data_IF_536464729695
#
_entry.id   IF_536464729695
#
_cell.length_a   1.000
_cell.length_b   1.000
_cell.length_c   1.000
_cell.angle_alpha   90.00
_cell.angle_beta   90.00
_cell.angle_gamma   90.00
#
_symmetry.space_group_name_H-M   'P 1'
#
loop_
_entity.id
_entity.type
_entity.pdbx_description
1 polymer ?
#
# COMPACT_ATOMS: atom_id res chain seq x y z
N UNK A 1 -38.48 -17.77 -11.50
CA UNK A 1 -37.96 -16.26 -12.06
C UNK A 1 -37.52 -15.40 -10.60
N UNK A 2 -35.95 -15.22 -10.39
CA UNK A 2 -35.15 -14.86 -9.53
C UNK A 2 -36.15 -12.85 -9.17
N UNK A 3 -36.61 -12.87 -8.42
CA UNK A 3 -37.41 -11.50 -8.85
C UNK A 3 -35.79 -10.46 -8.64
N UNK A 4 -35.96 -9.34 -9.19
CA UNK A 4 -34.81 -8.07 -8.97
C UNK A 4 -34.68 -7.81 -7.72
N UNK A 5 -33.61 -7.62 -7.32
CA UNK A 5 -33.47 -6.89 -5.56
C UNK A 5 -34.20 -5.57 -5.80
N UNK A 6 -34.35 -4.94 -4.73
CA UNK A 6 -34.56 -3.25 -4.55
C UNK A 6 -33.88 -2.96 -4.54
N UNK A 7 -33.59 -1.63 -6.03
CA UNK A 7 -32.59 -1.10 -6.30
C UNK A 7 -32.14 -0.40 -4.22
N UNK A 8 -30.35 -0.78 -4.54
CA UNK A 8 -30.20 0.56 -3.78
C UNK A 8 -30.05 1.86 -3.78
N UNK A 9 -29.95 2.58 -2.66
CA UNK A 9 -29.74 4.15 -3.06
C UNK A 9 -28.12 4.47 -3.18
N UNK A 10 -27.12 3.60 -2.53
CA UNK A 10 -25.58 4.02 -3.34
C UNK A 10 -25.35 3.11 -4.03
N UNK A 11 -24.40 3.44 -5.04
CA UNK A 11 -23.47 3.35 -6.36
C UNK A 11 -22.61 2.35 -5.92
N UNK A 12 -21.79 1.55 -6.17
CA UNK A 12 -20.82 0.60 -6.47
C UNK A 12 -19.44 1.36 -5.94
N UNK A 13 -18.82 2.51 -6.46
CA UNK A 13 -17.87 3.45 -5.96
C UNK A 13 -18.08 4.29 -4.53
N UNK A 14 -19.11 4.31 -4.32
CA UNK A 14 -19.25 4.94 -3.11
C UNK A 14 -19.65 3.53 -1.67
N UNK A 15 -19.54 2.70 -1.96
CA UNK A 15 -18.98 1.51 -1.56
C UNK A 15 -17.82 1.09 -1.25
N UNK A 16 -17.28 0.51 -2.41
CA UNK A 16 -16.04 0.25 -2.82
C UNK A 16 -14.73 1.29 -3.28
N UNK A 17 -14.32 1.83 -2.43
CA UNK A 17 -13.78 2.85 -2.64
C UNK A 17 -11.69 2.64 -2.25
N UNK A 18 -11.41 1.58 -3.38
CA UNK A 18 -9.80 0.98 -3.67
C UNK A 18 -9.05 2.03 -3.24
N UNK A 19 -8.73 3.52 -3.24
CA UNK A 19 -8.22 4.54 -3.68
C UNK A 19 -8.46 5.79 -2.86
N UNK A 20 -9.83 5.74 -2.42
CA UNK A 20 -10.54 6.83 -1.85
C UNK A 20 -10.16 7.18 -0.35
N UNK A 21 -10.20 8.49 -0.36
CA UNK A 21 -9.89 9.08 0.99
C UNK A 21 -10.99 8.09 2.43
N UNK A 22 -10.43 8.19 3.15
CA UNK A 22 -11.37 7.59 4.94
C UNK A 22 -12.41 8.26 4.45
N UNK A 23 -13.53 8.51 3.92
CA UNK A 23 -14.56 9.14 4.31
C UNK A 23 -15.54 8.33 5.73
N UNK A 24 -16.42 8.84 5.79
CA UNK A 24 -17.24 8.11 6.75
C UNK A 24 -17.87 7.02 6.22
N UNK A 25 -16.95 6.03 5.79
CA UNK A 25 -17.52 5.10 5.07
C UNK A 25 -17.14 3.49 6.33
N UNK A 26 -18.34 2.96 6.80
CA UNK A 26 -18.21 1.57 7.68
C UNK A 26 -17.40 0.58 6.53
N UNK A 27 -17.19 0.65 5.73
CA UNK A 27 -16.10 -0.62 5.16
C UNK A 27 -15.11 -0.52 5.30
N UNK A 28 -14.66 0.20 6.59
CA UNK A 28 -13.04 0.08 7.23
C UNK A 28 -12.90 -1.05 7.98
N UNK A 29 -12.02 -1.56 8.25
CA UNK A 29 -11.87 -3.07 9.20
C UNK A 29 -10.78 -2.40 10.05
N UNK A 30 -11.13 -2.91 11.49
CA UNK A 30 -10.50 -2.23 12.31
C UNK A 30 -9.17 -3.28 12.55
N UNK A 31 -8.21 -2.66 12.84
CA UNK A 31 -6.93 -3.67 13.04
C UNK A 31 -7.12 -3.71 14.75
N UNK A 32 -7.48 -3.46 15.42
CA UNK A 32 -7.56 -3.35 17.02
C UNK A 32 -6.39 -3.10 17.71
N UNK A 33 -5.45 -4.15 17.62
CA UNK A 33 -4.31 -4.05 18.10
C UNK A 33 -2.98 -3.32 17.87
N UNK A 34 -3.15 -3.30 16.31
CA UNK A 34 -2.31 -2.17 15.36
C UNK A 34 -2.75 -0.75 15.78
N UNK A 35 -4.12 -0.31 15.76
CA UNK A 35 -4.30 0.90 16.25
C UNK A 35 -4.23 0.92 17.69
N UNK A 36 -4.36 0.70 18.64
CA UNK A 36 -4.20 0.56 19.77
C UNK A 36 -2.28 0.77 20.13
N UNK A 37 -1.61 0.07 18.95
CA UNK A 37 -0.39 0.60 19.43
C UNK A 37 0.41 1.52 18.68
N UNK A 38 -0.90 2.06 17.60
CA UNK A 38 -0.18 3.50 17.12
C UNK A 38 -0.52 4.81 18.33
N UNK A 39 -1.96 4.28 18.79
CA UNK A 39 -1.97 5.43 20.30
C UNK A 39 -1.27 4.95 20.92
N UNK A 40 -0.54 4.00 21.41
CA UNK A 40 0.69 4.24 22.07
C UNK A 40 2.15 4.69 21.63
N UNK A 41 2.23 4.77 20.78
CA UNK A 41 3.34 5.66 20.06
C UNK A 41 2.95 6.84 20.06
N UNK A 42 1.88 7.39 20.07
CA UNK A 42 1.85 8.41 19.72
C UNK A 42 2.01 9.43 20.90
N UNK A 43 1.76 8.41 21.78
CA UNK A 43 2.00 8.89 23.51
C UNK A 43 2.96 8.78 24.16
N UNK A 44 4.10 7.86 23.39
CA UNK A 44 5.47 8.06 23.75
C UNK A 44 6.52 9.11 23.35
N UNK A 45 7.66 9.50 23.89
CA UNK A 45 8.37 10.88 23.35
C UNK A 45 9.06 10.63 21.92
N UNK A 46 9.06 8.86 21.74
CA UNK A 46 9.14 8.91 20.44
C UNK A 46 8.34 9.44 18.91
N UNK A 47 9.22 9.68 17.72
CA UNK A 47 8.44 9.94 16.57
C UNK A 47 7.88 8.10 16.26
N UNK A 48 6.96 8.42 14.95
CA UNK A 48 6.30 7.22 15.11
C UNK A 48 6.76 6.36 13.94
N UNK A 49 6.89 5.24 13.19
CA UNK A 49 6.99 4.71 11.82
C UNK A 49 6.09 3.57 11.56
N UNK A 50 5.22 3.86 10.98
CA UNK A 50 4.07 2.75 10.57
C UNK A 50 4.82 2.40 8.87
N UNK A 51 4.75 0.51 8.71
CA UNK A 51 5.02 0.47 7.91
C UNK A 51 4.63 -1.09 7.69
N UNK A 52 4.46 -1.54 6.37
CA UNK A 52 3.54 -2.68 5.88
C UNK A 52 3.71 -2.38 4.01
N UNK A 53 3.14 -3.49 3.49
CA UNK A 53 3.01 -3.80 2.15
C UNK A 53 2.27 -2.85 1.88
N UNK A 54 2.38 -2.46 0.00
CA UNK A 54 1.73 -1.69 0.08
C UNK A 54 0.03 -2.26 -0.56
N UNK A 55 -1.11 -1.37 -0.35
CA UNK A 55 -2.27 -1.98 -0.49
C UNK A 55 -2.74 -2.24 1.25
N UNK A 56 -2.12 -2.56 1.73
CA UNK A 56 -1.80 -2.90 3.30
C UNK A 56 -3.43 -2.00 4.07
N UNK A 57 -3.33 -0.75 3.90
CA UNK A 57 -4.32 -0.11 4.36
C UNK A 57 -3.34 1.04 5.68
N UNK A 58 -2.15 1.30 5.13
CA UNK A 58 -1.59 2.10 6.40
C UNK A 58 -1.89 3.45 6.17
N UNK A 59 -2.48 4.21 5.24
CA UNK A 59 -2.64 5.43 5.44
C UNK A 59 -4.41 5.34 5.75
N UNK A 60 -4.85 4.23 5.61
CA UNK A 60 -6.33 4.55 6.30
C UNK A 60 -6.07 4.23 7.55
N UNK A 61 -5.22 3.09 8.59
CA UNK A 61 -5.47 2.81 9.67
C UNK A 61 -4.68 4.30 10.82
N UNK A 62 -4.17 4.89 10.48
CA UNK A 62 -3.31 6.72 11.01
C UNK A 62 -4.64 7.86 10.82
N UNK A 63 -5.03 7.55 9.40
CA UNK A 63 -6.25 8.39 9.20
C UNK A 63 -7.23 8.35 10.00
N UNK A 64 -7.61 7.44 10.36
CA UNK A 64 -8.85 6.64 11.17
C UNK A 64 -8.07 6.73 12.73
N UNK A 65 -7.16 6.43 13.12
CA UNK A 65 -7.20 6.79 14.59
C UNK A 65 -6.74 8.02 14.91
N UNK A 66 -6.63 9.00 13.93
CA UNK A 66 -6.22 10.48 14.00
C UNK A 66 -7.68 11.27 13.82
N UNK A 67 -8.49 10.45 12.98
CA UNK A 67 -9.69 10.96 13.28
C UNK A 67 -10.44 10.90 14.57
N UNK A 68 -10.61 9.76 15.03
CA UNK A 68 -10.96 9.60 16.42
C UNK A 68 -10.39 9.82 17.46
N UNK A 69 -9.08 10.29 17.57
CA UNK A 69 -8.24 10.60 19.06
C UNK A 69 -8.43 12.27 18.23
N UNK A 70 -9.09 12.77 17.45
CA UNK A 70 -8.73 14.38 17.57
C UNK A 70 -7.41 14.47 17.18
N UNK A 71 -6.09 14.26 16.82
CA UNK A 71 -5.70 14.63 16.06
C UNK A 71 -5.06 15.44 15.01
N UNK A 72 -4.62 16.61 15.33
CA UNK A 72 -4.37 17.25 14.17
C UNK A 72 -3.26 17.25 13.59
N UNK A 73 -3.52 16.98 11.78
CA UNK A 73 -1.83 16.72 11.11
C UNK A 73 -1.97 17.38 9.65
N UNK A 74 -1.15 16.84 9.03
CA UNK A 74 -0.49 17.45 7.79
C UNK A 74 0.09 16.20 7.33
N UNK A 75 0.39 16.16 6.09
CA UNK A 75 0.79 15.32 5.28
C UNK A 75 1.62 15.48 3.99
N UNK A 76 2.86 15.48 4.17
CA UNK A 76 3.45 15.29 2.92
C UNK A 76 4.28 14.19 2.32
N UNK A 77 3.74 14.26 1.01
CA UNK A 77 3.66 12.82 0.23
C UNK A 77 4.95 12.44 -0.92
N UNK A 78 5.99 12.27 -0.30
CA UNK A 78 7.58 11.59 -0.56
C UNK A 78 7.29 11.46 -2.16
N UNK A 79 6.25 10.81 -2.55
CA UNK A 79 6.36 10.42 -3.82
C UNK A 79 6.70 11.62 -4.86
N UNK A 80 6.65 12.82 -4.43
CA UNK A 80 6.83 14.25 -5.04
C UNK A 80 8.01 14.58 -4.92
N UNK A 81 9.14 13.54 -4.15
CA UNK A 81 10.55 14.63 -3.69
C UNK A 81 11.47 14.29 -4.69
N UNK A 82 11.26 13.70 -5.08
CA UNK A 82 12.20 13.66 -6.12
C UNK A 82 12.18 14.58 -7.47
N UNK A 83 11.01 14.76 -7.76
CA UNK A 83 10.51 16.42 -8.72
C UNK A 83 10.85 17.58 -7.87
N UNK A 84 10.20 17.72 -6.42
CA UNK A 84 10.69 18.87 -5.96
C UNK A 84 12.33 18.96 -5.52
N UNK A 85 13.06 17.73 -5.97
CA UNK A 85 14.57 18.07 -5.27
C UNK A 85 15.13 17.89 -3.98
N UNK A 86 13.60 18.17 -3.04
CA UNK A 86 14.12 18.51 -1.46
C UNK A 86 12.86 18.15 -0.80
N UNK A 87 13.03 17.45 0.55
CA UNK A 87 11.97 17.07 1.47
C UNK A 87 11.00 18.59 1.83
N UNK A 88 12.31 19.55 2.25
CA UNK A 88 12.08 21.06 2.31
C UNK A 88 11.19 21.98 1.82
N UNK A 89 11.26 21.71 0.61
CA UNK A 89 10.82 22.40 -0.42
C UNK A 89 9.11 21.63 -0.61
N UNK A 90 9.01 20.20 -0.55
CA UNK A 90 7.78 20.07 -0.75
C UNK A 90 7.22 20.05 0.23
N UNK A 91 7.73 20.50 1.94
CA UNK A 91 6.90 20.40 3.05
C UNK A 91 6.26 22.33 2.82
N UNK A 92 7.10 23.30 2.01
CA UNK A 92 6.78 24.48 1.58
C UNK A 92 5.65 25.06 0.50
N UNK A 93 5.90 23.45 -0.36
CA UNK A 93 4.95 23.79 -1.40
C UNK A 93 3.06 23.26 -1.04
N UNK A 94 3.72 22.16 0.42
CA UNK A 94 2.23 21.79 1.02
C UNK A 94 1.35 22.60 2.33
N UNK A 95 2.52 23.61 2.63
CA UNK A 95 1.81 24.70 3.26
C UNK A 95 1.46 25.85 2.72
N UNK A 96 2.01 26.28 1.31
CA UNK A 96 1.66 26.84 0.10
C UNK A 96 0.03 26.91 0.05
N UNK A 97 0.00 25.29 -0.33
CA UNK A 97 -1.71 24.93 -0.72
C UNK A 97 -2.75 25.12 0.40
N UNK A 98 -2.40 24.84 1.64
CA UNK A 98 -2.85 25.35 2.57
C UNK A 98 -3.44 26.54 3.48
N UNK A 99 -3.41 27.84 2.40
CA UNK A 99 -3.26 29.02 2.32
C UNK A 99 -2.42 29.76 3.48
N UNK A 100 -1.47 29.01 3.65
CA UNK A 100 -0.12 29.27 4.63
C UNK A 100 0.96 30.24 3.89
N UNK A 101 1.13 30.36 2.72
CA UNK A 101 1.67 31.01 1.55
C UNK A 101 2.14 32.61 1.97
N UNK A 102 0.71 32.91 1.78
CA UNK A 102 0.53 34.76 1.93
C UNK A 102 1.59 35.41 3.14
N UNK A 103 1.70 34.80 4.04
CA UNK A 103 2.36 35.63 5.20
C UNK A 103 3.98 35.02 5.04
N UNK A 104 4.54 34.59 3.75
CA UNK A 104 5.95 34.01 3.96
C UNK A 104 6.66 35.20 3.14
N UNK A 105 5.80 35.71 1.60
CA UNK A 105 6.21 36.27 0.47
C UNK A 105 6.44 37.49 1.27
N UNK A 106 5.42 38.27 1.93
CA UNK A 106 5.53 39.47 2.24
C UNK A 106 6.93 40.17 2.90
N UNK A 107 7.89 39.09 3.36
CA UNK A 107 9.09 39.38 4.21
C UNK A 107 10.44 40.00 2.97
N UNK A 108 10.65 38.69 2.11
CA UNK A 108 11.43 38.46 0.94
C UNK A 108 11.68 39.86 0.17
N UNK A 109 10.10 40.78 -0.07
CA UNK A 109 10.14 42.27 -1.22
C UNK A 109 10.76 43.20 -0.40
N UNK A 110 10.81 43.35 0.66
CA UNK A 110 11.33 44.72 1.35
C UNK A 110 12.96 44.50 1.51
N UNK A 111 13.29 43.67 1.24
CA UNK A 111 14.65 43.66 1.63
C UNK A 111 15.86 43.66 0.27
N UNK A 112 15.28 43.65 -0.87
CA UNK A 112 15.05 44.08 -2.28
C UNK A 112 15.25 45.43 -2.66
N UNK A 113 14.42 46.29 -1.97
CA UNK A 113 14.17 47.31 -2.63
C UNK A 113 14.74 48.84 -1.75
N UNK A 114 15.65 48.47 -0.44
CA UNK A 114 16.24 49.31 0.34
C UNK A 114 17.88 49.47 -0.04
N UNK A 115 17.87 49.15 -1.11
CA UNK A 115 19.73 49.21 -1.35
C UNK A 115 20.07 50.04 -2.94
N UNK A 116 19.58 51.25 -2.81
CA UNK A 116 20.01 52.51 -3.77
C UNK A 116 19.38 54.05 -3.50
N UNK A 117 20.47 54.49 -2.67
CA UNK A 117 20.31 56.23 -3.11
C UNK A 117 21.60 56.19 -1.92
N UNK A 118 23.01 56.81 -1.99
CA UNK A 118 23.63 57.32 -1.45
C UNK A 118 23.33 58.36 -0.48
N UNK A 119 24.75 58.82 0.11
CA UNK A 119 25.34 59.80 1.07
C UNK A 119 24.69 59.95 2.43
N UNK A 120 25.98 59.71 3.21
CA UNK A 120 26.45 60.93 4.35
C UNK A 120 25.84 60.23 5.56
N UNK A 121 27.21 59.99 6.08
CA UNK A 121 27.73 60.23 7.45
C UNK A 121 26.67 59.75 8.54
N UNK A 122 27.49 58.90 10.12
CA UNK A 122 28.01 58.76 10.83
C UNK A 122 27.78 57.74 11.77
N UNK A 123 28.43 56.74 11.90
CA UNK A 123 28.83 56.05 13.18
C UNK A 123 27.51 56.20 14.46
N UNK A 124 26.85 55.08 14.58
CA UNK A 124 25.69 54.96 15.65
C UNK A 124 25.86 53.77 15.81
N UNK A 125 26.88 53.09 16.56
CA UNK A 125 26.94 51.57 16.90
C UNK A 125 25.60 50.92 18.26
N UNK A 126 24.80 51.28 17.32
CA UNK A 126 23.63 50.17 18.03
C UNK A 126 23.72 48.74 16.94
N UNK A 127 23.83 48.20 18.20
CA UNK A 127 24.08 46.36 17.53
C UNK A 127 22.39 46.04 17.19
N UNK A 128 22.37 45.81 15.69
CA UNK A 128 21.01 45.10 15.57
C UNK A 128 21.48 43.72 15.38
N UNK A 129 20.85 43.38 16.84
CA UNK A 129 21.43 41.59 16.88
C UNK A 129 19.99 41.37 15.70
N UNK A 130 20.45 41.14 14.58
CA UNK A 130 19.55 40.01 13.72
C UNK A 130 18.90 38.69 14.44
N UNK A 131 17.76 38.67 14.77
CA UNK A 131 16.87 37.61 15.43
C UNK A 131 16.74 36.69 14.26
N UNK A 132 17.63 35.62 14.19
CA UNK A 132 17.53 34.87 13.41
C UNK A 132 16.26 34.25 12.70
N UNK A 133 15.32 34.30 11.78
CA UNK A 133 14.09 34.07 11.20
C UNK A 133 14.32 32.58 11.37
N UNK A 134 12.99 31.72 11.62
CA UNK A 134 12.78 30.27 11.96
C UNK A 134 12.86 30.00 10.53
N UNK A 135 13.62 28.94 10.66
CA UNK A 135 13.46 28.23 9.11
C UNK A 135 12.32 27.64 8.64
N UNK A 136 12.15 27.14 7.62
CA UNK A 136 10.87 26.81 6.88
C UNK A 136 10.29 25.53 7.49
N UNK A 137 11.18 25.13 8.06
CA UNK A 137 10.71 23.62 9.25
C UNK A 137 10.27 23.95 10.31
N UNK A 138 10.96 24.97 10.67
CA UNK A 138 10.41 25.46 12.16
C UNK A 138 8.82 26.17 12.14
N UNK A 139 8.82 26.79 10.73
CA UNK A 139 7.72 27.33 10.54
C UNK A 139 6.41 26.34 10.38
N UNK A 140 6.93 25.21 9.46
CA UNK A 140 5.88 24.17 9.38
C UNK A 140 5.04 23.59 10.59
N UNK A 141 6.40 23.35 11.33
CA UNK A 141 5.81 22.49 12.92
C UNK A 141 5.05 23.69 14.08
N UNK A 142 5.27 24.57 13.80
CA UNK A 142 4.79 26.28 14.51
C UNK A 142 3.34 26.39 13.92
N UNK A 143 3.17 26.81 12.93
CA UNK A 143 1.68 26.33 11.70
C UNK A 143 0.87 25.04 12.30
N UNK A 144 1.21 23.96 11.87
CA UNK A 144 0.26 22.70 12.18
C UNK A 144 0.53 22.84 13.57
N UNK A 145 1.17 23.03 14.97
CA UNK A 145 0.87 23.33 16.11
C UNK A 145 -0.48 24.54 16.69
N UNK A 146 -0.21 25.58 15.87
CA UNK A 146 -1.32 26.68 15.81
C UNK A 146 -2.16 26.24 15.38
N UNK A 147 -2.34 25.06 14.57
CA UNK A 147 -3.95 24.86 13.76
C UNK A 147 -4.21 24.07 14.87
N UNK A 148 -3.73 23.04 15.67
CA UNK A 148 -3.72 22.14 16.50
C UNK A 148 -5.04 22.30 16.75
N UNK A 149 -4.80 23.59 17.81
CA UNK A 149 -5.45 24.28 18.82
C UNK A 149 -4.20 23.79 20.34
N UNK A 150 -4.87 24.70 21.94
CA UNK A 150 -4.02 24.00 22.73
C UNK A 150 -5.10 22.73 22.96
N UNK A 151 -4.06 21.97 23.80
CA UNK A 151 -3.85 20.54 24.44
C UNK A 151 -4.13 19.70 23.35
N UNK A 152 -4.41 19.76 21.99
CA UNK A 152 -4.58 18.86 21.01
C UNK A 152 -3.32 18.01 20.45
N UNK A 153 -3.56 16.82 20.14
CA UNK A 153 -2.30 16.17 19.43
C UNK A 153 -2.29 16.95 18.59
N UNK A 154 -0.63 16.92 17.97
CA UNK A 154 -0.46 17.27 16.73
C UNK A 154 0.54 16.40 15.83
N UNK A 155 0.52 15.85 14.61
CA UNK A 155 1.93 15.48 13.53
C UNK A 155 1.50 15.70 12.68
N UNK A 156 3.22 15.77 11.71
CA UNK A 156 3.57 15.83 10.48
C UNK A 156 4.11 14.50 9.97
N UNK A 157 2.75 13.92 9.23
CA UNK A 157 3.21 13.11 8.49
C UNK A 157 4.13 12.72 6.87
N UNK A 158 4.81 11.70 6.87
CA UNK A 158 5.28 11.59 5.65
C UNK A 158 5.13 10.33 4.85
N UNK A 159 4.45 10.55 4.24
CA UNK A 159 3.83 8.93 3.39
C UNK A 159 4.48 8.73 1.81
N UNK A 160 4.48 7.75 1.98
CA UNK A 160 5.06 7.07 0.65
C UNK A 160 6.49 7.11 0.90
N UNK A 161 7.43 6.86 1.90
CA UNK A 161 8.99 6.97 2.47
C UNK A 161 9.33 5.97 1.26
N UNK A 162 8.60 5.03 0.73
CA UNK A 162 9.36 3.80 -0.56
C UNK A 162 10.27 4.49 -1.40
N UNK A 163 9.55 6.05 -1.94
CA UNK A 163 10.18 6.72 -2.85
C UNK A 163 11.37 7.38 -2.87
N UNK A 164 11.66 7.37 -1.65
CA UNK A 164 13.25 8.17 -1.57
C UNK A 164 14.08 7.38 -1.38
N UNK A 165 14.10 6.02 -0.96
CA UNK A 165 14.97 5.44 -1.05
C UNK A 165 16.30 4.77 -1.85
N UNK A 166 15.89 5.53 -3.31
CA UNK A 166 17.01 5.57 -4.19
C UNK A 166 17.70 7.23 -4.05
N UNK A 167 17.60 7.55 -3.48
CA UNK A 167 17.92 9.00 -3.66
C UNK A 167 18.67 9.14 -1.74
N UNK A 168 19.97 9.17 -2.10
CA UNK A 168 20.92 9.26 -0.73
C UNK A 168 20.69 10.76 0.02
N UNK A 169 20.64 11.23 -1.20
CA UNK A 169 20.09 13.14 -0.83
C UNK A 169 19.38 13.36 -0.14
N UNK A 170 17.91 12.83 -0.01
CA UNK A 170 16.68 13.20 0.03
C UNK A 170 16.80 12.40 1.86
N UNK A 171 17.33 11.18 1.75
CA UNK A 171 17.49 10.16 3.11
C UNK A 171 18.36 11.19 3.83
N UNK A 172 19.21 11.47 3.38
CA UNK A 172 20.11 12.70 4.75
C UNK A 172 19.63 13.65 4.62
N UNK A 173 18.53 14.68 4.36
CA UNK A 173 17.71 15.33 4.26
C UNK A 173 16.44 14.65 5.18
N UNK A 174 15.79 13.66 5.24
CA UNK A 174 14.79 13.52 6.47
C UNK A 174 15.59 13.06 7.75
N UNK A 175 16.88 12.50 7.77
CA UNK A 175 17.74 12.49 8.62
C UNK A 175 17.68 13.75 9.82
N UNK A 176 17.88 14.51 8.42
CA UNK A 176 18.27 15.82 9.60
C UNK A 176 17.15 16.57 10.30
N UNK A 177 16.23 16.49 9.37
CA UNK A 177 14.74 17.10 9.63
C UNK A 177 14.33 16.18 11.43
N UNK A 178 14.87 14.96 11.34
CA UNK A 178 14.60 14.19 12.49
C UNK A 178 15.17 14.29 14.05
N UNK A 179 16.38 14.99 13.40
CA UNK A 179 17.85 15.15 14.33
C UNK A 179 16.76 16.49 14.73
N UNK A 180 16.62 17.40 13.88
CA UNK A 180 15.92 19.10 14.32
C UNK A 180 14.72 18.55 15.26
N UNK A 181 13.80 17.99 14.71
CA UNK A 181 12.54 18.30 16.03
C UNK A 181 12.76 17.49 16.97
N UNK A 182 13.98 17.36 17.79
CA UNK A 182 14.21 16.85 19.18
C UNK A 182 15.17 18.54 19.83
N UNK A 183 15.59 19.45 18.72
CA UNK A 183 16.06 20.19 19.47
C UNK A 183 14.83 20.99 20.01
N UNK A 184 15.35 22.47 21.07
CA UNK A 184 14.61 23.05 22.16
C UNK A 184 13.86 23.91 20.91
N UNK A 185 14.32 24.35 19.98
CA UNK A 185 13.34 25.36 18.98
C UNK A 185 12.51 24.44 18.59
N UNK A 186 11.93 23.29 18.45
CA UNK A 186 11.21 22.36 17.62
C UNK A 186 9.83 21.53 18.63
N UNK A 187 11.07 21.18 19.38
CA UNK A 187 10.46 20.24 20.56
C UNK A 187 9.51 20.87 21.41
N UNK A 188 9.23 21.75 21.59
CA UNK A 188 8.48 22.85 22.35
C UNK A 188 7.46 22.96 21.80
N UNK A 189 7.18 22.64 20.16
CA UNK A 189 5.77 22.78 19.31
C UNK A 189 5.37 20.92 19.55
N UNK A 190 5.57 20.53 20.53
CA UNK A 190 5.00 19.12 20.55
C UNK A 190 4.63 18.03 19.82
N UNK A 191 5.01 19.20 18.02
CA UNK A 191 4.48 17.95 16.79
C UNK A 191 5.26 16.35 16.57
N UNK A 192 4.36 15.44 16.83
CA UNK A 192 5.26 13.96 16.30
C UNK A 192 5.24 13.92 15.00
N UNK A 193 6.38 13.46 14.70
CA UNK A 193 6.76 13.05 12.84
C UNK A 193 6.21 11.66 12.95
N UNK A 194 5.63 11.32 12.18
CA UNK A 194 4.86 10.18 11.22
C UNK A 194 5.39 9.49 10.15
N UNK A 195 6.15 8.38 9.80
CA UNK A 195 7.16 8.18 8.69
C UNK A 195 6.39 6.64 8.17
N UNK A 196 5.64 6.90 7.17
CA UNK A 196 4.93 6.08 6.76
C UNK A 196 5.46 5.19 5.15
N UNK A 197 5.83 4.31 5.38
CA UNK A 197 6.39 3.39 4.10
C UNK A 197 6.07 1.97 3.74
N UNK A 198 7.02 1.16 3.00
CA UNK A 198 6.97 -0.20 2.64
C UNK A 198 8.12 -0.58 3.95
N UNK A 199 7.86 -2.06 3.87
CA UNK A 199 8.29 -2.64 5.39
C UNK A 199 9.89 -3.03 5.16
N UNK A 200 10.14 -2.47 4.33
CA UNK A 200 12.02 -2.82 4.18
C UNK A 200 12.58 -1.81 5.00
N UNK A 201 13.57 -2.15 6.21
CA UNK A 201 14.42 -1.11 7.01
C UNK A 201 14.40 -0.35 6.77
N UNK A 202 12.86 0.54 6.84
CA UNK A 202 13.08 2.66 7.31
C UNK A 202 14.62 2.73 8.16
N UNK A 203 14.65 1.46 9.35
CA UNK A 203 15.73 2.37 10.58
C UNK A 203 16.79 1.68 10.27
N UNK A 204 17.04 0.97 9.26
CA UNK A 204 18.19 0.25 8.44
C UNK A 204 19.10 1.68 7.69
N UNK A 205 18.21 1.92 6.62
CA UNK A 205 18.00 2.56 5.64
C UNK A 205 18.52 4.06 6.57
N UNK A 206 18.05 4.48 7.14
CA UNK A 206 18.64 5.59 7.84
C UNK A 206 19.65 5.87 8.34
N UNK A 207 19.95 4.52 9.72
CA UNK A 207 20.57 4.55 10.10
C UNK A 207 22.20 4.55 8.86
N UNK A 208 22.31 3.86 7.66
CA UNK A 208 23.44 3.48 7.20
C UNK A 208 23.46 4.73 6.41
N UNK A 209 22.80 5.97 5.78
CA UNK A 209 23.27 6.81 4.82
C UNK A 209 23.10 8.05 6.10
N UNK A 210 22.85 8.26 7.43
CA UNK A 210 23.18 8.95 8.81
C UNK A 210 24.58 8.48 9.57
N UNK A 211 24.73 7.58 9.04
CA UNK A 211 25.45 6.92 10.20
C UNK A 211 26.10 6.99 11.25
N UNK A 212 24.59 6.97 11.79
CA UNK A 212 24.47 7.63 13.54
C UNK A 212 22.86 6.49 13.85
N UNK A 213 23.14 5.35 14.82
CA UNK A 213 22.35 5.47 15.82
C UNK A 213 21.45 6.16 16.48
N UNK A 214 21.71 7.13 16.73
CA UNK A 214 21.02 8.03 17.35
C UNK A 214 19.07 8.51 16.37
N UNK A 215 19.22 8.32 15.56
CA UNK A 215 17.91 8.25 14.66
C UNK A 215 17.27 7.35 15.44
N UNK A 216 17.74 5.96 15.27
CA UNK A 216 17.01 4.96 15.32
C UNK A 216 16.59 4.58 17.00
N UNK A 217 16.83 5.49 17.49
CA UNK A 217 16.33 5.90 19.12
C UNK A 217 15.43 6.46 19.24
N UNK A 218 15.00 7.46 18.18
CA UNK A 218 14.48 8.50 18.33
C UNK A 218 12.84 7.80 17.74
N UNK A 219 12.72 6.61 17.39
CA UNK A 219 11.99 5.71 16.39
C UNK A 219 11.15 5.27 17.23
N UNK A 220 9.87 5.12 17.58
CA UNK A 220 8.92 4.05 17.79
C UNK A 220 8.35 3.02 16.33
N UNK A 221 8.71 2.09 16.27
CA UNK A 221 7.73 1.36 15.12
C UNK A 221 6.45 0.75 15.35
N UNK A 222 5.62 1.02 14.99
CA UNK A 222 4.43 -0.08 14.54
C UNK A 222 4.00 -1.13 14.50
N UNK A 223 4.06 -2.58 15.13
CA UNK A 223 3.88 -3.49 14.38
C UNK A 223 3.53 -3.77 12.86
N UNK A 224 3.79 -4.50 12.00
CA UNK A 224 3.66 -4.63 10.33
C UNK A 224 1.95 -4.12 10.71
N UNK A 225 1.84 -3.56 9.54
CA UNK A 225 -0.01 -3.47 9.00
C UNK A 225 0.14 -4.20 7.69
N UNK A 226 0.07 -5.62 8.23
CA UNK A 226 -0.47 -6.78 7.63
C UNK A 226 -1.40 -6.72 6.60
N UNK A 227 -1.77 -7.88 5.88
CA UNK A 227 -2.89 -8.24 5.42
C UNK A 227 -3.93 -8.15 6.26
N UNK A 228 -5.19 -8.58 5.87
CA UNK A 228 -6.34 -9.02 6.60
C UNK A 228 -6.52 -10.41 6.87
N UNK A 229 -7.10 -10.98 7.87
CA UNK A 229 -7.82 -11.94 8.31
C UNK A 229 -8.63 -12.10 7.21
N UNK A 230 -8.51 -13.61 7.05
CA UNK A 230 -10.02 -14.12 6.06
C UNK A 230 -10.90 -13.69 6.55
N UNK A 231 -11.38 -14.34 7.55
CA UNK A 231 -12.82 -13.63 7.96
C UNK A 231 -12.90 -12.07 8.06
N UNK A 232 -12.21 -10.78 7.96
CA UNK A 232 -12.47 -10.40 7.94
C UNK A 232 -12.58 -9.59 6.31
N UNK A 233 -11.48 -9.97 5.42
CA UNK A 233 -12.11 -9.77 4.40
C UNK A 233 -12.90 -10.66 3.35
N UNK A 234 -13.34 -11.45 4.29
CA UNK A 234 -14.77 -12.18 3.30
C UNK A 234 -15.91 -11.28 3.73
N UNK A 235 -15.85 -10.49 5.51
CA UNK A 235 -17.22 -9.76 6.05
C UNK A 235 -16.84 -8.55 5.53
N UNK A 236 -15.60 -7.76 4.55
CA UNK A 236 -15.52 -6.51 4.16
C UNK A 236 -16.66 -6.90 2.25
N UNK A 237 -16.60 -8.03 1.89
CA UNK A 237 -16.89 -8.49 0.67
C UNK A 237 -18.25 -8.23 0.74
N UNK A 238 -19.10 -9.65 1.80
CA UNK A 238 -20.37 -9.49 2.21
C UNK A 238 -20.70 -8.26 3.02
N UNK A 239 -20.81 -7.48 3.69
CA UNK A 239 -21.00 -6.41 3.85
C UNK A 239 -21.82 -5.18 2.36
N UNK A 240 -20.40 -5.16 1.53
CA UNK A 240 -20.24 -4.06 0.07
C UNK A 240 -21.77 -4.93 -0.46
N UNK A 241 -21.50 -5.92 -0.73
CA UNK A 241 -22.21 -6.33 -2.38
C UNK A 241 -23.35 -6.72 -1.69
N UNK A 242 -23.94 -7.72 -0.39
CA UNK A 242 -25.24 -7.96 -0.29
C UNK A 242 -25.27 -6.78 1.40
N UNK A 243 -25.09 -6.49 1.88
CA UNK A 243 -26.05 -5.72 3.13
C UNK A 243 -25.70 -4.32 2.25
N UNK A 244 -25.01 -3.46 1.77
CA UNK A 244 -25.15 -2.63 1.57
C UNK A 244 -25.78 -2.40 0.19
N UNK A 245 -24.76 -2.80 -1.02
CA UNK A 245 -26.08 -3.00 -2.29
C UNK A 245 -26.93 -4.03 -2.64
N UNK A 246 -27.30 -4.67 -1.71
CA UNK A 246 -28.55 -5.64 -1.33
C UNK A 246 -28.65 -6.54 -3.03
N UNK A 247 -27.19 -7.04 -3.39
CA UNK A 247 -27.04 -7.72 -4.62
C UNK A 247 -27.45 -9.50 -4.07
N UNK A 248 -28.21 -9.73 -5.27
CA UNK A 248 -28.67 -11.41 -4.77
C UNK A 248 -27.38 -11.90 -5.87
N UNK A 249 -27.16 -13.11 -5.15
CA UNK A 249 -26.30 -14.52 -6.41
C UNK A 249 -27.45 -15.04 -6.62
N UNK A 250 -27.26 -15.29 -7.93
CA UNK A 250 -28.07 -16.49 -8.95
C UNK A 250 -27.52 -17.80 -8.95
N UNK A 251 -27.63 -18.60 -8.04
CA UNK A 251 -26.88 -19.92 -7.55
C UNK A 251 -26.65 -20.78 -9.39
N UNK A 252 -25.56 -21.30 -9.11
CA UNK A 252 -25.23 -22.13 -10.22
C UNK A 252 -23.88 -22.78 -9.90
N UNK A 253 -22.55 -22.99 -10.82
CA UNK A 253 -21.46 -23.81 -10.90
C UNK A 253 -20.54 -22.40 -11.32
N UNK A 254 -19.78 -22.69 -10.95
CA UNK A 254 -18.38 -21.92 -11.53
C UNK A 254 -17.05 -22.35 -11.57
N UNK A 255 -16.37 -23.08 -12.91
CA UNK A 255 -15.38 -24.47 -12.64
C UNK A 255 -15.55 -25.23 -11.57
N UNK A 256 -16.68 -26.21 -11.95
CA UNK A 256 -17.11 -27.65 -10.66
C UNK A 256 -17.24 -27.01 -9.59
N UNK A 257 -17.23 -26.18 -9.03
CA UNK A 257 -17.20 -25.73 -7.66
C UNK A 257 -19.14 -24.76 -7.94
N UNK A 258 -20.00 -25.49 -6.59
CA UNK A 258 -20.59 -24.33 -6.35
C UNK A 258 -20.75 -23.28 -6.22
N UNK A 259 -21.53 -22.26 -7.53
CA UNK A 259 -21.36 -20.83 -6.85
C UNK A 259 -22.73 -20.15 -6.00
N UNK A 260 -22.17 -19.61 -4.84
CA UNK A 260 -23.31 -19.57 -3.88
C UNK A 260 -23.16 -17.73 -3.31
N UNK A 261 -23.90 -17.29 -2.54
CA UNK A 261 -23.32 -16.22 -1.99
C UNK A 261 -22.14 -16.55 -0.56
N UNK A 262 -21.54 -17.57 -0.11
CA UNK A 262 -20.64 -18.34 0.37
C UNK A 262 -19.58 -18.25 -0.54
N UNK A 263 -19.51 -18.50 -1.78
CA UNK A 263 -18.38 -18.68 -2.72
C UNK A 263 -17.65 -17.23 -3.06
N UNK A 264 -18.73 -16.09 -3.27
CA UNK A 264 -17.85 -14.56 -3.71
C UNK A 264 -17.18 -14.05 -2.64
N UNK A 265 -17.57 -14.07 -1.00
CA UNK A 265 -16.59 -13.74 -0.23
C UNK A 265 -14.97 -14.43 0.03
N UNK A 266 -15.12 -15.77 -0.35
CA UNK A 266 -14.28 -16.94 -0.16
C UNK A 266 -12.92 -16.75 -1.06
N UNK A 267 -13.70 -16.59 -2.18
CA UNK A 267 -13.13 -16.36 -3.61
C UNK A 267 -12.06 -15.07 -3.93
N UNK A 268 -13.39 -13.86 -3.84
CA UNK A 268 -12.25 -12.35 -3.38
C UNK A 268 -11.30 -12.40 -2.58
N UNK A 269 -11.26 -12.69 -1.55
CA UNK A 269 -10.26 -13.19 -0.22
C UNK A 269 -9.27 -13.58 -0.97
N UNK A 270 -9.33 -15.07 -1.30
CA UNK A 270 -8.28 -15.82 -2.05
C UNK A 270 -7.78 -14.96 -3.25
N UNK A 271 -8.40 -14.50 -4.39
CA UNK A 271 -7.84 -14.08 -5.46
C UNK A 271 -6.82 -12.40 -4.57
N UNK A 272 -7.89 -12.15 -3.91
CA UNK A 272 -7.20 -10.46 -3.20
C UNK A 272 -6.12 -10.51 -2.61
N UNK A 273 -5.49 -12.15 -1.96
CA UNK A 273 -4.19 -11.96 -1.07
C UNK A 273 -4.41 -11.69 0.03
N UNK A 274 -6.33 -11.64 0.50
CA UNK A 274 -6.15 -10.78 1.49
C UNK A 274 -5.45 -9.21 1.61
N UNK A 275 -4.97 -8.38 0.57
CA UNK A 275 -4.50 -7.59 0.44
C UNK A 275 -6.17 -6.48 0.54
N UNK A 276 -6.21 -5.11 1.34
CA UNK A 276 -7.47 -4.17 1.62
C UNK A 276 -7.95 -3.82 0.20
N UNK A 277 -6.50 -3.31 -0.47
CA UNK A 277 -6.89 -2.52 -1.61
C UNK A 277 -7.59 -3.49 -2.59
N UNK A 278 -6.85 -4.39 -3.12
CA UNK A 278 -7.16 -5.50 -3.59
C UNK A 278 -8.75 -6.07 -3.32
N UNK A 279 -9.15 -6.58 -2.16
CA UNK A 279 -10.68 -6.70 -1.85
C UNK A 279 -11.20 -5.93 -2.53
N UNK A 280 -11.31 -4.46 -1.84
CA UNK A 280 -12.39 -3.48 -2.67
C UNK A 280 -11.94 -2.98 -4.22
N UNK A 281 -10.78 -3.31 -4.68
CA UNK A 281 -11.08 -3.41 -6.07
C UNK A 281 -11.68 -4.44 -6.83
N UNK A 282 -11.26 -5.78 -6.82
CA UNK A 282 -12.31 -6.75 -6.85
C UNK A 282 -13.49 -6.60 -6.84
N UNK A 283 -13.98 -6.33 -5.34
CA UNK A 283 -15.00 -6.06 -5.47
C UNK A 283 -16.02 -5.06 -5.70
N UNK A 284 -15.42 -3.92 -6.16
CA UNK A 284 -15.44 -2.92 -6.94
C UNK A 284 -15.92 -3.42 -8.61
N UNK A 285 -15.19 -3.98 -9.36
CA UNK A 285 -15.60 -4.50 -10.62
C UNK A 285 -16.77 -5.30 -10.28
N UNK A 286 -16.67 -6.44 -9.90
CA UNK A 286 -18.17 -7.30 -9.25
C UNK A 286 -19.40 -6.51 -9.13
N UNK A 287 -19.38 -5.41 -8.33
CA UNK A 287 -20.04 -4.56 -7.89
C UNK A 287 -20.66 -4.01 -9.44
N UNK A 288 -20.19 -3.35 -9.79
CA UNK A 288 -20.43 -2.71 -11.09
C UNK A 288 -21.12 -3.23 -12.02
N UNK A 289 -20.83 -4.77 -12.74
CA UNK A 289 -20.95 -5.86 -13.35
C UNK A 289 -22.19 -6.24 -12.95
N UNK A 290 -22.34 -6.08 -11.67
CA UNK A 290 -23.60 -6.73 -11.14
C UNK A 290 -24.74 -5.90 -10.96
N UNK A 291 -24.35 -4.56 -10.92
CA UNK A 291 -25.28 -2.83 -11.18
C UNK A 291 -26.16 -3.58 -12.23
N UNK A 292 -25.10 -3.86 -13.39
CA UNK A 292 -24.89 -3.44 -15.21
C UNK A 292 -26.26 -5.00 -15.34
N UNK A 293 -26.25 -6.14 -14.58
CA UNK A 293 -27.01 -6.96 -14.65
C UNK A 293 -28.21 -6.80 -13.16
N UNK A 294 -28.97 -5.43 -13.43
CA UNK A 294 -29.65 -6.01 -12.46
C UNK A 294 -29.47 -5.73 -11.08
N UNK A 295 -28.27 -5.98 -10.46
CA UNK A 295 -28.13 -6.37 -9.33
C UNK A 295 -28.50 -7.85 -8.94
N UNK A 296 -28.40 -9.13 -9.92
CA UNK A 296 -28.24 -10.30 -10.14
C UNK A 296 -26.61 -11.01 -10.58
N UNK A 297 -26.25 -11.42 -9.52
CA UNK A 297 -24.97 -12.20 -9.53
C UNK A 297 -24.81 -13.24 -9.59
N UNK A 298 -24.77 -13.63 -11.20
CA UNK A 298 -24.50 -14.81 -11.29
C UNK A 298 -22.92 -15.39 -11.87
N UNK A 299 -22.50 -16.73 -11.96
CA UNK A 299 -21.31 -17.11 -11.89
C UNK A 299 -20.39 -16.38 -13.24
N UNK A 300 -21.29 -16.52 -14.36
CA UNK A 300 -20.91 -15.43 -15.78
C UNK A 300 -20.18 -13.97 -15.11
N UNK A 301 -20.93 -13.12 -14.29
CA UNK A 301 -20.85 -11.93 -14.17
C UNK A 301 -19.56 -11.45 -13.11
N UNK A 302 -19.39 -12.62 -12.17
CA UNK A 302 -18.33 -12.73 -11.40
C UNK A 302 -17.13 -13.00 -12.56
N UNK A 303 -17.17 -13.99 -13.38
CA UNK A 303 -16.14 -14.32 -13.88
C UNK A 303 -15.42 -12.97 -14.78
N UNK A 304 -16.97 -12.30 -15.56
CA UNK A 304 -16.53 -11.39 -16.01
C UNK A 304 -15.58 -10.04 -15.29
N UNK A 305 -16.41 -9.79 -14.22
CA UNK A 305 -15.90 -8.86 -13.19
C UNK A 305 -14.28 -9.00 -12.93
N UNK A 306 -14.13 -10.29 -12.74
CA UNK A 306 -12.44 -10.70 -12.86
C UNK A 306 -11.64 -10.75 -13.79
N UNK A 307 -12.47 -10.65 -14.95
CA UNK A 307 -11.47 -10.31 -16.33
C UNK A 307 -10.96 -8.87 -16.41
N UNK A 308 -12.22 -7.84 -15.80
CA UNK A 308 -12.34 -6.97 -16.35
C UNK A 308 -11.18 -6.13 -15.28
N UNK A 309 -10.76 -6.64 -13.80
CA UNK A 309 -9.83 -6.43 -13.01
C UNK A 309 -8.60 -6.84 -12.98
N UNK A 310 -8.22 -7.89 -13.99
CA UNK A 310 -6.84 -8.36 -14.52
C UNK A 310 -6.53 -7.34 -15.23
N UNK A 311 -7.50 -7.00 -16.49
CA UNK A 311 -7.22 -6.55 -17.84
C UNK A 311 -7.13 -4.65 -17.39
N UNK A 312 -7.47 -4.12 -16.47
CA UNK A 312 -6.95 -2.76 -15.87
C UNK A 312 -6.36 -2.62 -15.01
N UNK A 313 -6.38 -3.36 -13.84
CA UNK A 313 -5.61 -3.64 -12.80
C UNK A 313 -3.93 -4.00 -12.80
N UNK A 314 -3.67 -5.30 -13.28
CA UNK A 314 -2.71 -6.31 -13.65
C UNK A 314 -2.41 -6.68 -14.86
N UNK A 315 -2.02 -5.57 -15.75
CA UNK A 315 -1.95 -5.84 -16.94
C UNK A 315 -0.31 -6.08 -16.81
N UNK A 316 0.77 -5.05 -16.33
CA UNK A 316 2.07 -5.46 -16.21
C UNK A 316 2.44 -6.85 -15.68
N UNK A 317 1.79 -7.11 -14.51
CA UNK A 317 2.15 -8.22 -13.78
C UNK A 317 1.36 -9.73 -14.69
N UNK A 318 0.23 -9.35 -15.83
CA UNK A 318 0.64 -10.46 -16.28
C UNK A 318 1.43 -10.45 -17.49
N UNK A 319 1.58 -9.89 -18.13
CA UNK A 319 2.75 -9.63 -19.20
C UNK A 319 4.14 -10.19 -18.36
N UNK A 320 4.54 -10.40 -17.15
CA UNK A 320 5.90 -10.30 -16.18
C UNK A 320 5.12 -12.01 -16.02
N UNK A 321 4.38 -12.41 -15.84
CA UNK A 321 3.53 -13.97 -15.79
C UNK A 321 3.81 -14.72 -17.08
N UNK A 322 3.71 -14.44 -18.31
CA UNK A 322 3.52 -14.68 -18.90
C UNK A 322 4.68 -15.14 -20.13
N UNK A 323 5.49 -13.77 -19.87
CA UNK A 323 7.26 -13.71 -20.00
C UNK A 323 8.07 -15.40 -19.34
N UNK A 324 7.15 -15.74 -18.24
CA UNK A 324 7.97 -16.54 -17.30
C UNK A 324 7.30 -18.16 -17.42
N UNK A 325 6.45 -18.06 -18.49
CA UNK A 325 5.65 -19.20 -18.81
C UNK A 325 6.63 -20.55 -19.28
N UNK A 326 6.64 -21.49 -19.09
CA UNK A 326 7.23 -22.54 -20.28
C UNK A 326 6.38 -22.66 -22.35
N UNK A 327 7.08 -23.21 -22.91
CA UNK A 327 6.26 -23.11 -24.56
C UNK A 327 5.29 -23.82 -24.06
N UNK A 328 4.28 -23.69 -24.98
CA UNK A 328 2.82 -24.29 -25.21
C UNK A 328 3.35 -25.68 -25.37
N UNK A 329 4.83 -26.26 -26.54
CA UNK A 329 4.92 -27.49 -25.95
C UNK A 329 5.64 -28.22 -25.23
N UNK A 330 5.86 -27.71 -24.28
CA UNK A 330 6.64 -28.62 -23.07
C UNK A 330 5.38 -29.24 -22.40
N UNK A 331 5.30 -30.77 -22.61
CA UNK A 331 4.52 -31.47 -22.02
C UNK A 331 4.35 -31.60 -20.14
N UNK A 332 5.49 -31.27 -19.91
CA UNK A 332 5.45 -31.42 -18.64
C UNK A 332 6.18 -30.34 -18.18
N UNK A 333 4.86 -29.19 -17.47
CA UNK A 333 5.38 -27.22 -17.74
C UNK A 333 6.36 -27.47 -15.79
N UNK A 334 6.98 -28.04 -16.18
CA UNK A 334 8.01 -27.98 -14.51
C UNK A 334 8.04 -26.78 -13.62
N UNK A 335 8.27 -25.65 -14.38
CA UNK A 335 8.11 -24.19 -14.13
C UNK A 335 6.79 -23.68 -14.13
N UNK A 336 6.09 -24.15 -14.90
CA UNK A 336 4.78 -23.04 -14.42
C UNK A 336 4.16 -23.83 -12.92
N UNK A 337 4.53 -25.53 -12.97
CA UNK A 337 3.70 -25.95 -11.63
C UNK A 337 4.94 -24.61 -10.58
N UNK A 338 5.92 -25.01 -10.62
CA UNK A 338 6.18 -24.03 -9.69
C UNK A 338 5.49 -22.23 -9.63
N UNK A 339 5.45 -21.82 -10.62
CA UNK A 339 4.45 -20.69 -11.01
C UNK A 339 3.43 -21.10 -9.62
N UNK A 340 2.69 -22.21 -10.31
CA UNK A 340 1.47 -22.45 -9.73
C UNK A 340 1.78 -22.22 -7.76
N UNK A 341 2.89 -22.84 -7.66
CA UNK A 341 3.08 -23.11 -6.57
C UNK A 341 2.75 -22.33 -5.06
N UNK A 342 4.11 -21.47 -6.00
CA UNK A 342 4.39 -20.16 -5.47
C UNK A 342 3.18 -19.18 -4.73
N UNK A 343 1.87 -19.60 -6.06
CA UNK A 343 0.58 -18.32 -5.82
C UNK A 343 -0.16 -19.23 -4.24
N UNK A 344 0.24 -20.23 -4.35
CA UNK A 344 -0.51 -21.29 -3.78
C UNK A 344 -0.10 -21.18 -1.71
N UNK A 345 1.10 -20.98 -1.84
CA UNK A 345 2.11 -20.69 -0.71
C UNK A 345 1.53 -19.27 -0.47
N UNK A 346 1.11 -19.86 0.93
CA UNK A 346 0.54 -18.46 1.98
C UNK A 346 1.28 -17.79 2.58
N UNK A 347 2.74 -17.90 2.79
CA UNK A 347 3.98 -17.26 3.53
C UNK A 347 4.20 -16.40 2.69
N UNK A 348 4.53 -15.34 3.61
CA UNK A 348 5.30 -14.05 2.49
C UNK A 348 6.41 -13.94 1.98
N UNK A 349 7.68 -15.13 2.96
CA UNK A 349 8.69 -15.17 2.65
C UNK A 349 8.65 -16.81 2.32
N UNK A 350 8.85 -17.28 1.66
CA UNK A 350 9.01 -19.01 1.03
C UNK A 350 10.47 -19.24 0.88
N UNK A 351 10.98 -20.38 1.03
CA UNK A 351 11.63 -21.49 0.48
C UNK A 351 11.94 -22.53 -0.52
N UNK A 352 12.73 -22.71 -1.11
CA UNK A 352 12.47 -23.56 -2.27
C UNK A 352 11.83 -25.30 -1.55
N UNK A 353 12.03 -25.45 -0.70
CA UNK A 353 11.62 -26.67 -0.05
C UNK A 353 9.99 -26.73 0.58
N UNK A 354 9.79 -25.52 0.80
CA UNK A 354 8.31 -25.07 1.08
C UNK A 354 7.92 -25.53 -0.30
N UNK A 355 7.97 -24.43 -1.47
CA UNK A 355 7.11 -24.65 -2.59
C UNK A 355 7.29 -26.21 -2.94
N UNK A 356 8.41 -27.01 -2.92
CA UNK A 356 8.48 -28.57 -3.13
C UNK A 356 7.48 -28.91 -2.47
N UNK A 357 7.14 -29.24 -1.24
CA UNK A 357 6.16 -29.64 -1.14
C UNK A 357 4.93 -29.47 -1.40
N UNK A 358 4.73 -28.25 -1.71
CA UNK A 358 3.40 -27.61 -2.17
C UNK A 358 3.16 -28.35 -3.67
N UNK A 359 4.46 -28.43 -4.41
CA UNK A 359 4.09 -28.84 -5.67
C UNK A 359 4.28 -30.23 -6.06
N UNK A 360 4.62 -31.12 -4.75
CA UNK A 360 4.20 -32.58 -4.69
C UNK A 360 2.74 -32.76 -4.16
N UNK A 361 2.91 -31.77 -3.45
CA UNK A 361 1.11 -32.27 -2.86
C UNK A 361 0.03 -31.91 -3.78
N UNK A 362 0.37 -30.43 -5.02
CA UNK A 362 -0.28 -30.59 -6.01
C UNK A 362 -0.76 -31.25 -7.42
N UNK A 363 0.69 -31.80 -7.68
CA UNK A 363 1.30 -32.53 -8.61
C UNK A 363 1.71 -33.66 -8.73
N UNK A 364 0.68 -35.10 -8.05
CA UNK A 364 1.14 -36.14 -7.17
C UNK A 364 0.63 -36.91 -8.61
N UNK A 365 0.94 -37.11 -9.86
CA UNK A 365 1.37 -37.68 -10.82
C UNK A 365 2.49 -37.49 -11.46
N UNK A 366 2.26 -36.38 -12.00
CA UNK A 366 3.84 -35.62 -12.56
C UNK A 366 5.25 -35.41 -11.62
N UNK A 367 4.86 -36.05 -10.70
CA UNK A 367 6.14 -35.73 -9.73
C UNK A 367 6.23 -36.60 -8.41
N UNK A 368 5.68 -38.00 -8.90
CA UNK A 368 6.19 -39.14 -8.35
C UNK A 368 7.62 -39.67 -8.42
N UNK A 369 8.26 -40.30 -7.58
CA UNK A 369 9.77 -40.60 -7.73
C UNK A 369 10.74 -39.53 -8.67
N UNK A 370 10.45 -38.36 -8.88
CA UNK A 370 11.19 -37.48 -9.52
C UNK A 370 11.80 -36.70 -9.11
N UNK A 371 13.15 -35.82 -9.65
CA UNK A 371 14.31 -34.92 -8.69
C UNK A 371 13.00 -34.05 -9.14
N UNK A 372 13.15 -32.68 -8.51
CA UNK A 372 12.19 -31.55 -8.97
C UNK A 372 12.98 -30.21 -9.61
N UNK A 373 14.27 -30.11 -8.82
CA UNK A 373 15.24 -29.09 -9.39
C UNK A 373 14.41 -27.62 -8.70
N UNK A 374 13.72 -27.68 -8.13
CA UNK A 374 12.82 -26.47 -7.25
C UNK A 374 13.87 -25.20 -7.35
N UNK A 375 15.05 -25.28 -6.14
CA UNK A 375 15.71 -24.01 -6.37
C UNK A 375 16.28 -23.54 -7.35
N UNK A 376 16.68 -24.84 -8.70
CA UNK A 376 17.09 -24.00 -9.52
C UNK A 376 16.12 -23.24 -10.24
N UNK A 377 14.86 -23.79 -10.60
CA UNK A 377 13.87 -23.00 -11.33
C UNK A 377 13.56 -22.07 -10.53
N UNK A 378 13.69 -21.69 -8.48
CA UNK A 378 13.41 -20.70 -8.10
C UNK A 378 14.64 -19.64 -8.22
N UNK A 379 15.60 -19.64 -8.39
CA UNK A 379 16.90 -19.09 -8.98
C UNK A 379 17.09 -18.69 -10.76
N UNK A 380 16.09 -18.89 -11.47
CA UNK A 380 16.06 -18.58 -12.67
C UNK A 380 14.47 -17.59 -12.70
N UNK A 381 13.52 -18.01 -11.77
CA UNK A 381 12.42 -16.88 -11.66
C UNK A 381 12.99 -15.22 -11.18
N UNK A 382 14.35 -15.42 -10.27
CA UNK A 382 14.65 -14.56 -9.84
C UNK A 382 15.71 -13.88 -10.66
N UNK A 383 16.32 -14.75 -11.49
CA UNK A 383 17.26 -13.68 -12.36
C UNK A 383 16.70 -13.63 -13.90
N UNK A 384 15.61 -13.94 -14.39
CA UNK A 384 14.84 -13.86 -15.49
C UNK A 384 14.96 -12.34 -15.71
N UNK A 385 14.47 -11.97 -17.51
CA UNK A 385 14.73 -10.24 -17.49
C UNK A 385 13.50 -9.89 -17.26
N UNK A 386 12.61 -10.33 -16.78
CA UNK A 386 11.68 -10.18 -16.13
C UNK A 386 11.51 -10.77 -14.93
N UNK A 387 11.74 -10.77 -13.43
CA UNK A 387 11.71 -11.48 -12.85
C UNK A 387 10.39 -11.22 -11.45
N UNK A 388 9.90 -12.63 -11.32
CA UNK A 388 8.59 -12.61 -10.31
C UNK A 388 8.85 -12.83 -9.05
N UNK A 389 10.33 -13.38 -8.88
CA UNK A 389 10.76 -13.26 -6.87
C UNK A 389 11.85 -12.90 -7.48
N UNK A 390 12.30 -12.33 -5.93
CA UNK A 390 13.71 -11.71 -5.80
C UNK A 390 14.13 -12.85 -4.13
N UNK A 391 15.45 -12.64 -4.16
CA UNK A 391 15.91 -12.99 -2.85
C UNK A 391 15.77 -12.51 -1.80
N UNK A 392 15.54 -13.21 -0.17
CA UNK A 392 15.42 -11.83 0.63
C UNK A 392 16.86 -11.29 1.54
N UNK A 393 16.64 -10.70 2.06
CA UNK A 393 18.38 -9.97 2.80
C UNK A 393 19.08 -11.32 3.23
N UNK A 394 18.42 -11.73 3.94
CA UNK A 394 19.29 -13.47 4.58
C UNK A 394 19.48 -14.26 3.69
N UNK A 395 19.32 -14.33 2.37
CA UNK A 395 19.87 -15.05 1.26
C UNK A 395 19.09 -16.61 1.31
N UNK A 396 17.58 -16.57 2.39
CA UNK A 396 17.89 -18.00 2.77
C UNK A 396 16.23 -18.48 1.92
N UNK A 397 15.49 -17.23 1.86
CA UNK A 397 14.10 -17.48 0.83
C UNK A 397 14.18 -16.52 0.27
N UNK A 398 12.88 -17.00 -0.11
CA UNK A 398 12.21 -16.09 -1.67
C UNK A 398 10.41 -15.01 -1.17
N UNK A 399 10.66 -14.11 -1.95
CA UNK A 399 9.81 -13.18 -2.15
C UNK A 399 8.86 -12.58 -3.32
N UNK A 400 8.07 -12.45 -3.70
CA UNK A 400 7.58 -11.62 -4.80
C UNK A 400 8.21 -10.25 -5.19
N UNK A 401 8.12 -10.24 -6.21
CA UNK A 401 8.83 -8.64 -6.35
C UNK A 401 7.81 -7.76 -6.25
N UNK A 402 6.54 -8.21 -6.52
CA UNK A 402 5.12 -7.17 -6.18
C UNK A 402 4.18 -8.42 -5.82
N UNK A 403 3.19 -7.90 -4.70
CA UNK A 403 2.22 -9.35 -4.05
C UNK A 403 1.15 -9.19 -5.26
N UNK A 404 1.13 -8.50 -6.46
CA UNK A 404 -0.01 -8.53 -7.11
C UNK A 404 0.60 -9.79 -8.71
N UNK A 405 1.92 -10.05 -8.28
CA UNK A 405 2.18 -11.43 -9.05
C UNK A 405 1.44 -13.04 -8.50
N UNK A 406 1.27 -12.92 -7.48
CA UNK A 406 0.73 -14.04 -6.81
C UNK A 406 -0.65 -13.98 -6.91
N UNK A 407 -1.45 -12.04 -7.14
CA UNK A 407 -2.67 -11.74 -7.35
C UNK A 407 -3.10 -12.80 -8.63
N UNK A 408 -2.19 -12.35 -9.72
CA UNK A 408 -2.61 -12.53 -10.87
C UNK A 408 -2.65 -13.88 -11.87
N UNK A 409 -1.46 -14.93 -10.74
CA UNK A 409 -1.24 -16.39 -10.88
C UNK A 409 -2.72 -16.86 -10.62
N UNK A 410 -2.81 -16.61 -9.53
CA UNK A 410 -4.50 -17.34 -8.77
C UNK A 410 -5.61 -17.12 -9.71
N UNK A 411 -5.35 -15.77 -10.30
CA UNK A 411 -6.60 -15.61 -11.10
C UNK A 411 -6.54 -16.10 -12.44
N UNK A 412 -5.18 -15.99 -13.06
CA UNK A 412 -5.34 -16.85 -14.71
C UNK A 412 -4.92 -18.38 -14.51
N UNK A 413 -4.40 -18.84 -13.77
CA UNK A 413 -4.33 -20.32 -13.63
C UNK A 413 -5.06 -21.27 -13.62
N UNK A 414 -5.56 -22.34 -14.02
CA UNK A 414 -6.38 -23.07 -13.76
C UNK A 414 -5.40 -24.58 -13.83
N UNK A 415 -5.58 -25.21 -13.04
CA UNK A 415 -5.42 -26.74 -13.04
C UNK A 415 -6.65 -27.27 -13.26
N UNK A 416 -5.49 -28.37 -14.32
CA UNK A 416 -6.86 -29.36 -15.17
C UNK A 416 -6.63 -30.73 -14.01
N UNK A 417 -8.23 -32.14 -14.55
CA UNK A 417 -8.10 -33.09 -13.54
C UNK A 417 -6.62 -33.89 -13.75
N UNK A 418 -5.99 -33.97 -15.36
CA UNK A 418 -4.76 -34.54 -15.70
C UNK A 418 -3.66 -33.71 -14.93
N UNK A 419 -3.74 -32.83 -14.22
CA UNK A 419 -2.28 -31.95 -13.48
C UNK A 419 -2.15 -30.85 -14.73
N UNK A 420 -2.31 -30.69 -15.98
CA UNK A 420 -2.32 -29.71 -16.33
C UNK A 420 -2.68 -28.38 -16.34
N UNK A 421 -1.89 -27.31 -16.96
CA UNK A 421 -2.05 -25.47 -16.20
C UNK A 421 -2.23 -24.93 -17.28
N UNK A 422 -3.23 -24.51 -17.34
CA UNK A 422 -3.99 -23.44 -18.64
C UNK A 422 -3.56 -21.76 -17.94
N UNK A 423 -3.45 -21.04 -19.03
CA UNK A 423 -4.43 -19.58 -18.59
C UNK A 423 -5.52 -19.55 -19.16
N UNK A 424 -6.63 -18.89 -18.15
CA UNK A 424 -7.94 -18.68 -18.38
C UNK A 424 -7.53 -17.16 -19.63
N UNK A 425 -8.27 -17.53 -20.89
CA UNK A 425 -8.02 -16.69 -21.26
C UNK A 425 -9.55 -15.81 -21.69
N UNK A 426 -9.86 -14.30 -22.14
CA UNK A 426 -10.89 -13.79 -21.99
C UNK A 426 -12.36 -14.81 -22.74
N UNK A 427 -12.07 -15.78 -23.76
CA UNK A 427 -13.10 -16.34 -24.87
C UNK A 427 -13.34 -17.59 -23.83
N UNK A 428 -12.71 -17.90 -23.67
CA UNK A 428 -12.94 -19.15 -22.40
C UNK A 428 -14.00 -18.72 -21.51
N UNK A 429 -14.31 -17.46 -20.80
CA UNK A 429 -15.28 -16.85 -20.18
C UNK A 429 -16.64 -16.45 -21.13
N UNK A 430 -16.86 -16.88 -22.22
CA UNK A 430 -17.60 -16.14 -22.94
C UNK A 430 -18.38 -18.11 -23.60
N UNK A 431 -17.19 -18.61 -23.82
CA UNK A 431 -17.91 -20.11 -24.48
C UNK A 431 -18.40 -21.16 -23.26
N UNK A 432 -18.33 -21.16 -22.28
CA UNK A 432 -19.15 -21.94 -21.05
C UNK A 432 -20.68 -21.43 -20.52
N UNK A 433 -21.12 -20.92 -22.08
CA UNK A 433 -22.58 -20.76 -21.85
C UNK A 433 -23.16 -22.30 -22.74
#
# INVERSE_FOLDING_TARGET
MIKSPKKSSLRPEDVFTPRGELKQNDMYVSRGDLENALRRSLRSPKHVVIHGESGCGKSWMYKRVFSEDGVFYRVVNLGRASAAGSILSLIESTLARDGWAEKTSYTVEKEATAGIGGFGGRLSTEGQYKVAQPDAFEKCIELIRKSAGKGKSAALVFDNLEHIFDSESLIKELAGLLLLVDDDNYSKHQVKIVLVGTPNDIRSYISKVSKSNTITNRLSEVPEVSRLQARHARDLVSRGLFAKLKYRVVPGTLYGAEFDESFVPRTVAYYSDLIPQYVQELGLHIAMRTEENHGLLSSKVFDLARHDWVRESLVSELAVLEANLNSRSTKIGRKNQVIFALAKCQSHDFSSGAIEKIVREEFKHSCGGVTLNIAQTMSELASAQRPMIRRTPSGKSYRFIDPKLRIVIRVKFIKLADEGLELRTFEDSISTV
#
